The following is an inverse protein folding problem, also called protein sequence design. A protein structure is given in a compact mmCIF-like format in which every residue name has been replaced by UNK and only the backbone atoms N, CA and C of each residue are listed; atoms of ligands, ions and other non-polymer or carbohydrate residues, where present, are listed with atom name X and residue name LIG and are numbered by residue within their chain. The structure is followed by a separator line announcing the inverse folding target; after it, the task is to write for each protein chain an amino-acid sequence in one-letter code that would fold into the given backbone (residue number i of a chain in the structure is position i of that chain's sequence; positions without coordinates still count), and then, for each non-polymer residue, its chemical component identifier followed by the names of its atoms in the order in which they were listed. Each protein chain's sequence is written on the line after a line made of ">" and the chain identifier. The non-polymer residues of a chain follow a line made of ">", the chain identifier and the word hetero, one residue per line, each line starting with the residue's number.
data_IF_239902562895
#
_entry.id   IF_239902562895
#
_cell.length_a   1.000
_cell.length_b   1.000
_cell.length_c   1.000
_cell.angle_alpha   90.00
_cell.angle_beta   90.00
_cell.angle_gamma   90.00
#
_symmetry.space_group_name_H-M   'P 1'
#
loop_
_entity.id
_entity.type
_entity.pdbx_description
1 polymer ?
#
# COMPACT_ATOMS: atom_id res chain seq x y z
N UNK A 1 -18.49 18.01 14.84
CA UNK A 1 -17.94 18.15 13.62
C UNK A 1 -18.16 19.73 13.86
N UNK A 2 -17.23 20.59 12.59
CA UNK A 2 -17.03 21.71 12.40
C UNK A 2 -18.30 22.62 11.66
N UNK A 3 -18.52 23.93 11.48
CA UNK A 3 -19.78 24.20 10.96
C UNK A 3 -19.38 24.83 9.69
N UNK A 4 -18.12 24.06 9.23
CA UNK A 4 -17.52 24.54 7.97
C UNK A 4 -17.37 22.84 6.96
N UNK A 5 -17.88 21.75 7.97
CA UNK A 5 -17.97 20.32 7.13
C UNK A 5 -18.96 20.82 6.39
N UNK A 6 -18.41 19.98 4.90
CA UNK A 6 -19.39 19.52 3.83
C UNK A 6 -18.76 18.31 3.49
N UNK A 7 -19.51 17.16 3.43
CA UNK A 7 -18.66 15.99 2.83
C UNK A 7 -18.54 16.07 1.27
N UNK A 8 -17.80 15.25 0.70
CA UNK A 8 -17.77 15.35 -0.54
C UNK A 8 -18.73 14.21 -0.78
N UNK A 9 -19.76 14.40 -1.99
CA UNK A 9 -20.69 13.37 -2.00
C UNK A 9 -19.87 11.94 -2.95
N UNK A 10 -20.38 11.17 -2.64
CA UNK A 10 -20.08 9.91 -3.58
C UNK A 10 -19.93 10.22 -4.77
N UNK A 11 -20.91 10.70 -5.71
CA UNK A 11 -21.09 10.70 -6.74
C UNK A 11 -19.85 11.48 -7.40
N UNK A 12 -19.41 12.73 -6.68
CA UNK A 12 -18.30 13.70 -6.85
C UNK A 12 -17.29 12.86 -7.09
N UNK A 13 -17.30 11.90 -5.59
CA UNK A 13 -15.87 11.27 -5.47
C UNK A 13 -15.44 9.99 -6.80
N UNK A 14 -16.61 9.83 -7.70
CA UNK A 14 -16.32 9.27 -8.69
C UNK A 14 -16.28 9.88 -10.15
N UNK A 15 -16.47 10.98 -10.09
CA UNK A 15 -16.44 12.20 -10.89
C UNK A 15 -14.76 12.58 -11.07
N UNK A 16 -14.30 12.36 -9.86
CA UNK A 16 -12.79 12.79 -9.74
C UNK A 16 -11.92 11.91 -10.84
N UNK A 17 -13.00 10.35 -10.91
CA UNK A 17 -12.01 9.75 -12.05
C UNK A 17 -12.45 9.56 -13.43
N UNK A 18 -13.64 10.53 -13.32
CA UNK A 18 -14.71 10.33 -15.29
C UNK A 18 -12.28 10.70 -16.22
N UNK A 19 -12.08 11.96 -15.63
CA UNK A 19 -11.27 12.51 -16.76
C UNK A 19 -9.92 11.27 -16.99
N UNK A 20 -9.74 10.37 -16.34
CA UNK A 20 -8.43 9.70 -16.00
C UNK A 20 -9.55 8.56 -16.77
N UNK A 21 -10.72 8.06 -16.79
CA UNK A 21 -11.32 6.36 -17.32
C UNK A 21 -11.63 6.70 -18.86
N UNK A 22 -11.83 8.30 -19.15
CA UNK A 22 -12.26 8.96 -20.64
C UNK A 22 -11.41 9.02 -21.21
N UNK A 23 -9.75 8.97 -20.83
CA UNK A 23 -8.66 9.30 -21.50
C UNK A 23 -8.04 7.73 -21.55
N UNK A 24 -8.51 6.58 -20.75
CA UNK A 24 -8.35 5.26 -21.15
C UNK A 24 -6.86 5.37 -20.00
N UNK A 25 -6.72 6.06 -19.04
CA UNK A 25 -5.74 5.89 -18.20
C UNK A 25 -6.09 5.04 -17.22
N UNK A 26 -7.35 4.98 -16.95
CA UNK A 26 -7.85 4.09 -15.93
C UNK A 26 -9.19 3.11 -16.10
N UNK A 27 -9.67 2.61 -15.00
CA UNK A 27 -10.89 2.00 -15.00
C UNK A 27 -11.64 1.68 -13.60
N UNK A 28 -12.60 1.53 -12.90
CA UNK A 28 -13.18 1.38 -12.22
C UNK A 28 -12.99 0.16 -11.58
N UNK A 29 -12.43 -0.23 -10.31
CA UNK A 29 -11.81 -1.82 -9.70
C UNK A 29 -12.78 -2.05 -8.93
N UNK A 30 -13.31 -1.50 -7.89
CA UNK A 30 -13.53 -1.48 -6.61
C UNK A 30 -14.15 -0.05 -5.78
N UNK A 31 -15.18 0.02 -4.67
CA UNK A 31 -15.90 0.91 -4.13
C UNK A 31 -16.21 0.47 -3.15
N UNK A 32 -16.08 0.48 -1.68
CA UNK A 32 -17.22 -0.10 -0.75
C UNK A 32 -17.37 1.21 0.25
N UNK A 33 -17.87 1.06 1.56
CA UNK A 33 -17.48 1.98 3.01
C UNK A 33 -17.07 0.84 3.94
N UNK A 34 -16.92 1.58 4.93
CA UNK A 34 -17.23 1.15 6.02
C UNK A 34 -17.36 1.57 7.10
N UNK A 35 -18.44 0.54 8.46
CA UNK A 35 -19.07 1.27 9.32
C UNK A 35 -20.82 1.14 8.40
N UNK A 36 -21.47 2.58 9.00
CA UNK A 36 -22.36 2.99 8.39
C UNK A 36 -22.37 4.35 7.64
N UNK A 37 -21.08 4.35 6.59
CA UNK A 37 -20.63 4.76 5.70
C UNK A 37 -19.63 6.14 5.91
N UNK A 38 -19.11 5.71 7.50
CA UNK A 38 -18.47 7.12 8.07
C UNK A 38 -17.22 7.19 7.17
N UNK A 39 -16.99 6.43 6.44
CA UNK A 39 -15.90 6.30 5.40
C UNK A 39 -16.13 5.45 4.15
N UNK A 40 -16.10 5.73 2.59
CA UNK A 40 -16.76 5.54 1.54
C UNK A 40 -15.18 5.74 1.16
N UNK A 41 -14.76 4.30 -0.04
CA UNK A 41 -13.66 4.57 -0.52
C UNK A 41 -13.72 4.10 -2.22
N UNK A 42 -13.04 4.52 -3.28
CA UNK A 42 -12.88 4.55 -4.89
C UNK A 42 -11.65 3.52 -4.90
N UNK A 43 -11.82 2.51 -5.34
CA UNK A 43 -10.30 2.27 -6.05
C UNK A 43 -10.50 1.86 -7.30
N UNK A 44 -9.31 2.71 -8.39
CA UNK A 44 -9.05 2.77 -9.85
C UNK A 44 -7.86 1.87 -10.35
N UNK A 45 -7.80 0.80 -10.64
CA UNK A 45 -6.77 0.51 -11.79
C UNK A 45 -6.41 1.31 -12.86
N UNK A 46 -4.73 1.79 -12.92
CA UNK A 46 -4.64 2.19 -13.82
C UNK A 46 -4.14 1.44 -14.94
N UNK A 47 -3.95 2.24 -16.27
CA UNK A 47 -3.72 0.93 -17.23
C UNK A 47 -2.43 0.46 -17.87
N UNK A 48 -1.80 0.80 -17.19
CA UNK A 48 -0.08 0.64 -16.98
C UNK A 48 -0.11 -0.55 -16.05
N UNK A 49 1.34 -1.62 -15.98
CA UNK A 49 1.58 -1.92 -14.86
C UNK A 49 3.43 -2.04 -14.69
N UNK A 50 3.93 -1.86 -13.75
CA UNK A 50 5.70 -2.41 -13.61
C UNK A 50 5.64 -3.42 -13.61
N UNK A 51 6.97 -3.93 -14.03
CA UNK A 51 7.18 -5.08 -13.77
C UNK A 51 8.67 -4.93 -13.54
N UNK A 52 8.89 -5.33 -12.08
CA UNK A 52 9.93 -5.71 -11.37
C UNK A 52 10.87 -7.05 -11.61
N UNK A 53 10.79 -7.70 -12.03
CA UNK A 53 11.32 -8.79 -12.49
C UNK A 53 10.82 -9.62 -13.74
N UNK A 54 11.45 -10.63 -14.42
CA UNK A 54 10.47 -11.07 -15.47
C UNK A 54 10.58 -12.32 -14.90
N UNK A 55 8.46 -12.42 -15.30
CA UNK A 55 7.74 -12.68 -13.78
C UNK A 55 6.85 -12.34 -13.01
N UNK A 56 7.65 -10.84 -12.67
CA UNK A 56 6.59 -9.97 -11.56
C UNK A 56 6.69 -8.58 -12.20
N UNK A 57 5.06 -8.99 -12.52
CA UNK A 57 4.92 -7.77 -12.53
C UNK A 57 3.94 -7.30 -11.54
N UNK A 58 3.23 -5.93 -11.53
CA UNK A 58 2.68 -5.16 -10.18
C UNK A 58 1.38 -4.06 -10.88
N UNK A 59 0.34 -4.41 -10.82
CA UNK A 59 -0.58 -3.76 -11.04
C UNK A 59 -0.33 -2.30 -10.16
N UNK A 60 -1.54 -0.85 -10.79
CA UNK A 60 -1.15 -0.04 -10.37
C UNK A 60 -2.53 0.42 -9.67
N UNK A 61 -2.23 0.95 -8.57
CA UNK A 61 -4.01 1.58 -8.41
C UNK A 61 -3.80 2.99 -7.61
N UNK A 62 -5.11 3.97 -7.58
CA UNK A 62 -5.38 4.92 -7.08
C UNK A 62 -6.29 4.68 -6.19
N UNK A 63 -6.07 4.70 -5.25
CA UNK A 63 -7.20 5.01 -3.98
C UNK A 63 -7.83 5.77 -3.14
N UNK A 64 -8.69 6.56 -3.67
CA UNK A 64 -9.74 7.72 -3.36
C UNK A 64 -10.40 7.31 -1.91
N UNK A 65 -9.99 7.61 -0.54
CA UNK A 65 -10.76 7.67 0.69
C UNK A 65 -11.58 9.00 1.19
N UNK A 66 -12.54 8.98 1.50
CA UNK A 66 -13.47 10.32 1.94
C UNK A 66 -13.97 9.39 3.29
N UNK A 67 -13.57 10.48 4.20
CA UNK A 67 -14.64 10.20 5.83
C UNK A 67 -15.44 11.36 5.95
N UNK A 68 -16.83 10.64 5.74
CA UNK A 68 -17.95 11.27 5.94
C UNK A 68 -17.98 11.81 7.55
N UNK A 69 -17.71 11.74 8.55
CA UNK A 69 -17.69 11.32 10.12
C UNK A 69 -16.46 12.86 10.24
N UNK A 70 -16.04 13.00 9.36
CA UNK A 70 -15.23 14.46 9.86
C UNK A 70 -13.84 14.09 10.57
N UNK A 71 -13.37 12.94 10.37
CA UNK A 71 -12.20 12.32 11.70
C UNK A 71 -10.88 13.08 10.46
N UNK A 72 -11.68 13.47 9.28
CA UNK A 72 -10.48 13.47 8.58
C UNK A 72 -10.60 14.05 7.23
N UNK A 73 -9.77 13.59 6.21
CA UNK A 73 -9.99 14.55 4.76
C UNK A 73 -10.09 13.73 3.50
N UNK A 74 -10.80 14.10 2.29
CA UNK A 74 -10.47 13.35 1.31
C UNK A 74 -8.64 13.15 0.90
N UNK A 75 -9.05 12.06 0.64
CA UNK A 75 -7.59 11.74 0.19
C UNK A 75 -7.39 10.95 -1.13
N UNK A 76 -6.12 11.28 -1.48
CA UNK A 76 -5.85 10.21 -2.69
C UNK A 76 -4.25 9.60 -2.44
N UNK A 77 -4.55 8.18 -2.73
CA UNK A 77 -3.23 7.15 -2.31
C UNK A 77 -2.58 6.80 -3.72
N UNK A 78 -1.57 6.48 -3.97
CA UNK A 78 -1.17 5.33 -4.76
C UNK A 78 -0.54 3.78 -3.88
N UNK A 79 -1.19 2.86 -4.66
CA UNK A 79 -1.08 1.58 -4.48
C UNK A 79 -0.68 0.88 -5.28
N UNK A 80 0.59 0.06 -5.30
CA UNK A 80 1.37 -0.86 -6.09
C UNK A 80 0.77 -2.45 -5.57
N UNK A 81 0.39 -3.18 -6.34
CA UNK A 81 -0.13 -4.29 -6.03
C UNK A 81 0.65 -5.43 -6.53
N UNK A 82 1.04 -6.71 -6.19
CA UNK A 82 0.87 -7.82 -6.82
C UNK A 82 -0.37 -8.32 -7.22
N UNK A 83 0.06 -8.83 -8.14
CA UNK A 83 -1.63 -9.99 -8.79
C UNK A 83 -2.05 -10.95 -8.34
N UNK A 84 -1.75 -11.53 -7.20
CA UNK A 84 -2.43 -12.51 -6.34
C UNK A 84 -2.93 -11.69 -4.51
N UNK A 85 -2.19 -10.50 -4.25
CA UNK A 85 -2.64 -9.53 -3.06
C UNK A 85 -3.07 -8.77 -3.21
N UNK A 86 -3.92 -8.40 -2.22
CA UNK A 86 -4.79 -7.42 -2.07
C UNK A 86 -4.00 -6.29 -1.71
N UNK A 87 -2.46 -6.09 -2.03
CA UNK A 87 -1.99 -4.96 -1.12
C UNK A 87 -1.91 -4.02 -1.40
N UNK A 88 -2.97 -3.16 -0.64
CA UNK A 88 -3.02 -1.95 -1.46
C UNK A 88 -1.71 -0.92 -0.13
N UNK A 89 -0.68 -0.94 -0.72
CA UNK A 89 0.58 -0.01 0.00
C UNK A 89 0.10 1.59 -0.07
N UNK A 90 -0.22 2.06 0.45
CA UNK A 90 0.26 3.68 0.07
C UNK A 90 1.87 4.40 0.28
N UNK A 91 1.82 4.01 -0.90
CA UNK A 91 3.24 4.75 -1.64
C UNK A 91 3.10 6.24 -1.08
N UNK A 92 3.73 6.82 -0.01
CA UNK A 92 3.96 8.26 0.18
C UNK A 92 5.14 8.26 -0.36
N UNK A 93 5.49 9.81 -1.09
CA UNK A 93 6.54 10.15 -1.88
C UNK A 93 6.89 11.08 -0.81
N UNK A 94 8.45 11.12 -0.16
CA UNK A 94 8.83 12.26 0.77
C UNK A 94 8.19 12.68 2.30
N UNK A 95 7.83 11.07 3.25
CA UNK A 95 7.34 11.23 3.99
C UNK A 95 5.79 11.75 4.26
N UNK A 96 5.16 11.85 3.21
CA UNK A 96 3.70 12.03 3.04
C UNK A 96 2.72 11.04 3.28
N UNK A 97 1.94 11.14 3.62
CA UNK A 97 0.65 10.33 4.10
C UNK A 97 -0.20 9.79 2.99
N UNK A 98 -0.39 10.86 1.77
CA UNK A 98 -1.19 10.89 0.99
C UNK A 98 -0.85 11.52 -0.38
N UNK A 99 -1.11 11.95 -1.77
CA UNK A 99 -0.82 12.12 -2.76
C UNK A 99 -1.39 13.72 -3.02
N UNK A 100 -2.88 13.57 -2.61
CA UNK A 100 -3.59 14.64 -2.60
C UNK A 100 -4.54 14.37 -1.25
N UNK A 101 -4.27 15.38 -0.58
CA UNK A 101 -5.05 15.71 0.69
C UNK A 101 -5.88 16.59 0.61
N UNK A 102 -7.33 16.99 0.65
CA UNK A 102 -8.03 17.82 0.67
C UNK A 102 -9.26 17.95 1.75
N UNK A 103 -9.13 18.92 2.62
CA UNK A 103 -9.87 18.99 4.23
C UNK A 103 -11.54 19.10 3.62
N UNK A 104 -12.78 18.43 3.84
CA UNK A 104 -14.06 19.20 3.97
C UNK A 104 -14.42 20.29 4.00
N UNK A 105 -15.34 20.60 2.81
CA UNK A 105 -15.41 22.25 2.67
C UNK A 105 -16.57 22.61 1.96
N UNK A 106 -17.49 23.57 1.62
CA UNK A 106 -18.18 23.84 0.62
C UNK A 106 -17.74 24.14 -0.59
N UNK A 107 -16.60 23.90 -0.78
CA UNK A 107 -15.36 23.76 -1.93
C UNK A 107 -14.81 23.09 -2.58
N UNK A 108 -15.29 21.56 -1.72
CA UNK A 108 -14.38 20.76 -1.81
C UNK A 108 -14.32 20.18 -3.29
N UNK A 109 -15.11 19.75 -4.11
CA UNK A 109 -15.27 19.11 -5.84
C UNK A 109 -14.44 20.43 -6.09
N UNK A 110 -14.54 21.62 -5.83
CA UNK A 110 -13.57 22.40 -6.72
C UNK A 110 -12.43 22.39 -6.18
N UNK A 111 -11.44 22.01 -5.10
CA UNK A 111 -10.48 22.06 -5.11
C UNK A 111 -10.18 20.65 -4.63
N UNK A 112 -10.53 20.04 -5.47
CA UNK A 112 -10.26 18.12 -5.90
C UNK A 112 -10.05 18.51 -7.37
N UNK A 113 -11.26 19.23 -8.18
CA UNK A 113 -10.62 19.38 -9.76
C UNK A 113 -9.70 20.33 -9.65
N UNK A 114 -9.45 20.90 -9.05
CA UNK A 114 -8.17 22.47 -9.33
C UNK A 114 -7.04 21.39 -9.76
N UNK A 115 -7.04 19.85 -8.97
CA UNK A 115 -6.06 19.23 -9.68
C UNK A 115 -6.40 19.16 -10.57
N UNK A 116 -5.58 19.82 -11.64
CA UNK A 116 -5.22 19.75 -13.02
C UNK A 116 -4.84 18.43 -13.73
N UNK A 117 -5.96 17.86 -14.12
CA UNK A 117 -5.87 16.26 -14.80
C UNK A 117 -4.40 15.92 -15.14
N UNK A 118 -3.34 17.04 -15.87
CA UNK A 118 -2.67 17.03 -15.89
C UNK A 118 -1.35 17.14 -15.59
N UNK A 119 -1.38 17.49 -14.37
CA UNK A 119 -0.83 17.94 -13.10
C UNK A 119 -0.41 16.55 -11.97
N UNK A 120 -1.77 16.18 -11.86
CA UNK A 120 -1.99 14.40 -11.56
C UNK A 120 -1.60 13.38 -12.20
N UNK A 121 -1.94 13.34 -13.56
CA UNK A 121 -1.18 12.26 -14.29
C UNK A 121 0.20 12.73 -14.06
N UNK A 122 1.11 13.47 -13.82
CA UNK A 122 2.73 13.82 -14.30
C UNK A 122 3.06 13.20 -12.40
N UNK A 123 2.44 13.42 -11.38
CA UNK A 123 2.60 12.96 -10.04
C UNK A 123 1.90 11.29 -10.22
N UNK A 124 0.97 10.73 -10.93
CA UNK A 124 1.17 9.40 -10.90
C UNK A 124 2.19 9.28 -11.46
N UNK A 125 3.06 9.30 -12.54
CA UNK A 125 4.14 8.90 -13.44
C UNK A 125 5.45 8.85 -12.95
N UNK A 126 5.52 10.05 -11.96
CA UNK A 126 6.51 10.28 -10.87
C UNK A 126 6.97 9.40 -9.91
N UNK A 127 5.51 9.23 -9.34
CA UNK A 127 5.51 8.26 -8.26
C UNK A 127 5.34 6.54 -8.60
N UNK A 128 5.21 6.35 -9.74
CA UNK A 128 5.02 4.70 -10.12
C UNK A 128 6.49 4.47 -10.78
N UNK A 129 7.15 5.37 -11.43
CA UNK A 129 8.82 5.94 -11.69
C UNK A 129 9.50 5.26 -10.57
N UNK A 130 9.28 6.40 -9.29
CA UNK A 130 10.23 6.57 -8.51
C UNK A 130 10.01 5.06 -7.71
N UNK A 131 8.62 4.55 -7.60
CA UNK A 131 8.20 2.72 -7.07
C UNK A 131 8.78 1.89 -7.69
N UNK A 132 9.27 1.86 -9.27
CA UNK A 132 9.76 0.94 -10.29
C UNK A 132 11.31 1.04 -10.15
N UNK A 133 11.87 1.76 -9.85
CA UNK A 133 14.01 2.47 -9.76
C UNK A 133 13.72 1.37 -7.91
N UNK A 134 13.11 2.11 -7.01
CA UNK A 134 12.80 0.84 -5.47
C UNK A 134 12.80 -0.13 -5.62
N UNK A 135 11.92 -0.68 -6.36
CA UNK A 135 11.32 -1.92 -5.96
C UNK A 135 12.51 -2.76 -7.05
N UNK A 136 12.87 -2.62 -8.10
CA UNK A 136 13.91 -3.33 -8.86
C UNK A 136 15.06 -2.97 -7.95
N UNK A 137 15.69 -2.01 -7.20
CA UNK A 137 16.92 -2.19 -6.12
C UNK A 137 16.69 -3.06 -5.44
N UNK A 138 15.33 -3.25 -4.55
CA UNK A 138 14.85 -4.43 -3.53
C UNK A 138 15.09 -5.60 -4.44
N UNK A 139 14.62 -6.05 -5.49
CA UNK A 139 14.67 -6.90 -6.43
C UNK A 139 16.36 -7.71 -6.68
N UNK A 140 17.00 -6.41 -6.72
CA UNK A 140 18.64 -6.97 -7.23
C UNK A 140 19.50 -7.11 -5.60
N UNK A 141 18.57 -7.02 -4.90
CA UNK A 141 19.01 -6.93 -3.32
C UNK A 141 18.84 -8.68 -2.78
N UNK A 142 19.95 -9.38 -3.44
CA UNK A 142 19.76 -10.93 -2.69
C UNK A 142 19.70 -10.78 -1.22
N UNK A 143 19.28 -11.74 -0.27
CA UNK A 143 19.28 -11.39 1.05
C UNK A 143 19.66 -13.40 1.67
N UNK A 144 20.77 -13.17 1.96
CA UNK A 144 21.21 -14.71 3.17
C UNK A 144 19.68 -15.15 4.25
N UNK A 145 20.01 -15.94 4.69
CA UNK A 145 19.39 -16.61 5.60
C UNK A 145 19.36 -15.32 7.29
N UNK A 146 20.48 -14.87 7.10
CA UNK A 146 20.75 -14.16 8.19
C UNK A 146 20.14 -12.64 8.02
N UNK A 147 20.13 -12.24 6.74
CA UNK A 147 19.28 -11.23 6.71
C UNK A 147 18.28 -10.64 6.55
N UNK A 148 17.42 -11.75 6.13
CA UNK A 148 16.13 -12.23 6.27
C UNK A 148 15.61 -12.41 8.12
N UNK A 149 16.25 -12.94 8.78
CA UNK A 149 16.13 -13.02 10.65
C UNK A 149 16.52 -11.65 10.90
N UNK A 150 17.64 -10.70 10.72
CA UNK A 150 17.72 -9.74 10.92
C UNK A 150 16.49 -8.41 10.43
N UNK A 151 16.07 -8.62 9.22
CA UNK A 151 15.36 -7.81 8.90
C UNK A 151 13.85 -7.98 9.34
N UNK A 152 13.51 -9.45 10.26
CA UNK A 152 12.11 -9.72 10.58
C UNK A 152 12.84 -9.11 12.40
N UNK A 153 13.25 -9.02 12.94
CA UNK A 153 13.90 -8.73 13.86
C UNK A 153 13.25 -7.20 14.38
N UNK A 154 13.09 -6.61 13.34
CA UNK A 154 13.22 -4.66 13.48
C UNK A 154 11.57 -5.01 13.78
N UNK A 155 10.99 -5.91 13.22
CA UNK A 155 9.39 -5.81 13.07
C UNK A 155 8.49 -6.82 14.32
N UNK A 156 9.05 -7.88 14.85
CA UNK A 156 8.97 -8.93 15.45
C UNK A 156 9.98 -9.19 16.43
N UNK A 157 10.34 -8.57 17.38
CA UNK A 157 11.49 -9.10 17.84
C UNK A 157 11.03 -10.47 18.99
N UNK A 158 12.15 -10.82 19.07
CA UNK A 158 12.10 -11.98 20.09
C UNK A 158 11.66 -11.89 21.38
N UNK A 159 11.04 -12.50 21.80
CA UNK A 159 10.88 -12.41 23.46
C UNK A 159 12.14 -12.47 23.83
N UNK A 160 11.72 -12.29 25.67
CA UNK A 160 13.24 -13.13 26.45
C UNK A 160 13.26 -14.52 26.29
N UNK A 161 12.20 -15.21 26.73
CA UNK A 161 12.19 -16.43 26.58
C UNK A 161 13.07 -17.13 25.09
N UNK A 162 12.46 -16.68 23.62
CA UNK A 162 12.98 -17.02 22.42
C UNK A 162 14.17 -16.56 22.22
N UNK A 163 14.67 -15.83 23.14
CA UNK A 163 15.90 -15.38 22.93
C UNK A 163 17.12 -16.51 23.53
N UNK A 164 16.17 -16.67 24.89
CA UNK A 164 17.07 -17.97 25.81
C UNK A 164 17.05 -19.23 25.18
N UNK A 165 16.01 -19.71 24.04
CA UNK A 165 15.99 -20.86 23.22
C UNK A 165 16.30 -21.13 22.07
N UNK A 166 16.75 -19.81 21.27
CA UNK A 166 17.29 -19.78 20.39
C UNK A 166 15.82 -19.69 19.36
N UNK A 167 14.53 -20.09 20.12
CA UNK A 167 13.53 -20.29 18.73
C UNK A 167 12.81 -18.93 18.19
N UNK A 168 12.27 -18.82 17.20
CA UNK A 168 12.15 -17.82 16.55
C UNK A 168 10.52 -17.37 16.52
N UNK A 169 10.06 -16.15 16.65
CA UNK A 169 8.30 -16.14 16.29
C UNK A 169 7.73 -16.76 15.58
N UNK A 170 6.51 -17.28 15.72
CA UNK A 170 6.21 -18.25 14.79
C UNK A 170 5.62 -17.01 13.15
N UNK A 171 5.29 -15.80 13.61
CA UNK A 171 5.41 -14.99 12.12
C UNK A 171 6.55 -15.22 11.17
N UNK A 172 7.74 -15.43 12.45
CA UNK A 172 8.84 -14.94 11.48
C UNK A 172 8.57 -16.54 10.23
N UNK A 173 8.38 -17.65 10.73
CA UNK A 173 7.68 -18.77 10.36
C UNK A 173 6.99 -18.55 8.84
N UNK A 174 5.96 -18.37 9.12
CA UNK A 174 4.67 -17.55 8.15
C UNK A 174 5.16 -16.78 7.56
N UNK A 175 6.00 -16.00 7.46
CA UNK A 175 6.60 -15.02 6.39
C UNK A 175 7.74 -15.86 5.75
N UNK A 176 8.16 -16.42 6.20
CA UNK A 176 9.38 -17.65 5.13
C UNK A 176 8.49 -18.64 4.44
N UNK A 177 7.75 -19.26 5.10
CA UNK A 177 6.48 -19.91 3.94
C UNK A 177 6.19 -19.06 2.94
N UNK A 178 5.89 -17.77 2.95
CA UNK A 178 4.98 -17.59 2.30
C UNK A 178 6.38 -16.83 1.06
N UNK A 179 7.25 -16.44 1.50
CA UNK A 179 8.51 -16.03 0.67
C UNK A 179 9.27 -17.43 -0.49
N UNK A 180 8.90 -18.43 0.45
CA UNK A 180 9.38 -19.56 0.03
C UNK A 180 8.13 -20.74 -1.16
N UNK A 181 7.32 -20.08 -0.72
CA UNK A 181 5.63 -20.18 -2.06
C UNK A 181 5.24 -19.56 -3.38
N UNK A 182 5.95 -20.85 -4.40
CA UNK A 182 6.00 -20.09 -5.97
C UNK A 182 4.90 -19.62 -6.15
N UNK A 183 3.61 -19.78 -5.66
CA UNK A 183 2.34 -19.63 -5.82
C UNK A 183 1.84 -18.13 -5.47
N UNK A 184 2.77 -17.29 -4.74
CA UNK A 184 2.76 -16.23 -4.05
C UNK A 184 4.16 -15.32 -4.39
N UNK A 185 4.72 -15.78 -4.36
CA UNK A 185 6.57 -15.12 -4.39
C UNK A 185 6.95 -15.88 -5.73
N UNK A 186 7.24 -14.59 -6.77
CA UNK A 186 7.73 -15.77 -7.82
C UNK A 186 9.10 -16.20 -7.65
N UNK A 187 9.97 -17.08 -8.08
CA UNK A 187 10.77 -17.88 -7.80
C UNK A 187 12.23 -16.84 -8.00
N UNK A 188 12.33 -15.91 -9.03
CA UNK A 188 12.94 -14.57 -9.65
C UNK A 188 13.28 -13.72 -8.17
N UNK A 189 12.50 -13.85 -7.45
CA UNK A 189 12.21 -12.79 -6.27
C UNK A 189 12.02 -13.10 -5.16
N UNK A 190 11.74 -14.29 -4.57
CA UNK A 190 11.75 -14.94 -3.49
C UNK A 190 12.68 -14.76 -2.43
N UNK A 191 15.00 -14.64 -3.23
CA UNK A 191 16.04 -14.50 -2.52
C UNK A 191 16.57 -12.95 -2.26
N UNK A 192 15.01 -12.22 -2.39
CA UNK A 192 15.54 -10.98 -2.54
C UNK A 192 14.70 -10.31 -1.64
N UNK A 193 15.11 -8.87 -1.02
CA UNK A 193 14.62 -7.67 -0.29
C UNK A 193 13.11 -7.26 -1.04
N UNK A 194 12.65 -7.52 -2.21
CA UNK A 194 11.75 -7.10 -2.71
C UNK A 194 10.83 -8.50 -2.36
N UNK A 195 10.75 -9.67 -2.40
CA UNK A 195 10.08 -11.50 -2.16
C UNK A 195 9.96 -10.86 -0.92
N UNK A 196 11.01 -10.91 0.27
CA UNK A 196 10.84 -10.51 1.62
C UNK A 196 9.68 -9.53 2.16
N UNK A 197 9.54 -7.95 1.65
CA UNK A 197 8.68 -7.17 1.72
C UNK A 197 7.67 -7.63 1.42
N UNK A 198 7.33 -7.99 0.00
CA UNK A 198 6.08 -8.73 -0.01
C UNK A 198 5.79 -9.97 0.88
N UNK A 199 6.07 -11.00 1.48
CA UNK A 199 6.36 -11.60 1.91
C UNK A 199 5.05 -10.87 3.53
N UNK A 200 6.13 -10.02 3.83
CA UNK A 200 5.59 -9.20 5.05
C UNK A 200 4.37 -8.52 4.62
N UNK A 201 3.92 -7.63 3.83
CA UNK A 201 3.01 -7.49 3.04
C UNK A 201 1.91 -8.74 3.25
N UNK A 202 1.94 -9.79 2.39
CA UNK A 202 1.21 -10.43 2.44
C UNK A 202 0.49 -10.93 3.64
N UNK A 203 1.83 -11.22 4.61
CA UNK A 203 1.10 -12.03 5.81
C UNK A 203 0.29 -11.30 6.66
N UNK A 204 0.57 -9.88 6.39
CA UNK A 204 -0.01 -8.87 7.37
C UNK A 204 -1.94 -8.55 6.37
N UNK A 205 -2.00 -9.27 5.34
CA UNK A 205 -2.91 -8.65 4.56
C UNK A 205 -3.67 -9.79 4.67
N UNK A 206 -3.61 -11.37 4.71
CA UNK A 206 -4.02 -12.48 4.71
C UNK A 206 -3.90 -13.03 6.26
N UNK A 207 -3.19 -12.78 7.20
CA UNK A 207 -3.40 -13.92 8.17
C UNK A 207 -4.99 -13.76 8.87
N UNK A 208 -5.31 -14.98 9.11
CA UNK A 208 -6.38 -15.16 10.12
C UNK A 208 -6.04 -14.34 11.23
N UNK A 209 -7.20 -13.59 11.54
CA UNK A 209 -7.53 -12.47 12.95
C UNK A 209 -8.66 -12.76 13.27
N UNK A 210 -9.34 -12.69 14.24
CA UNK A 210 -10.88 -12.71 15.06
C UNK A 210 -10.94 -11.32 14.51
N UNK A 211 -11.34 -11.17 13.27
CA UNK A 211 -11.68 -9.95 13.02
C UNK A 211 -12.69 -9.85 11.91
N UNK A 212 -13.70 -9.41 11.69
CA UNK A 212 -15.31 -9.44 10.73
C UNK A 212 -13.86 -8.50 9.39
N UNK A 213 -14.93 -8.83 8.25
CA UNK A 213 -14.31 -8.41 6.61
C UNK A 213 -13.76 -6.94 6.45
N UNK A 214 -14.88 -5.96 7.49
CA UNK A 214 -14.30 -4.45 7.67
C UNK A 214 -13.45 -4.00 8.49
N UNK A 215 -13.31 -4.99 9.50
CA UNK A 215 -11.86 -4.92 10.60
C UNK A 215 -10.79 -5.28 10.11
N UNK A 216 -10.69 -6.05 9.06
CA UNK A 216 -9.96 -6.12 8.26
C UNK A 216 -9.04 -5.73 7.38
N UNK A 217 -10.30 -4.93 6.29
CA UNK A 217 -9.90 -4.07 5.33
C UNK A 217 -9.91 -2.61 6.58
N UNK A 218 -10.13 -2.44 7.47
CA UNK A 218 -9.68 -1.07 7.80
C UNK A 218 -8.23 -1.24 8.62
N UNK A 219 -7.55 -2.27 9.08
CA UNK A 219 -6.32 -2.54 9.75
C UNK A 219 -5.66 -2.48 8.32
N UNK A 220 -5.85 -3.17 7.00
CA UNK A 220 -4.88 -3.19 6.23
C UNK A 220 -4.47 -2.38 5.40
N UNK A 221 -5.42 -1.70 4.96
CA UNK A 221 -5.41 -0.11 4.06
C UNK A 221 -5.19 0.81 5.35
N UNK A 222 -5.84 1.24 6.21
CA UNK A 222 -6.34 2.36 7.08
C UNK A 222 -5.60 2.28 8.20
N UNK A 223 -5.24 0.88 8.88
CA UNK A 223 -5.16 1.18 10.45
C UNK A 223 -3.31 0.69 10.75
N UNK A 224 -3.32 -0.24 11.61
CA UNK A 224 -1.84 -0.63 11.62
C UNK A 224 -0.86 -1.80 11.26
N UNK A 225 -1.96 -2.34 10.04
CA UNK A 225 -1.28 -3.32 8.81
C UNK A 225 -0.83 -1.99 8.26
N UNK A 226 -1.68 -1.00 7.89
CA UNK A 226 -0.99 -0.20 6.53
C UNK A 226 0.48 0.43 7.37
N UNK A 227 0.21 1.37 8.51
CA UNK A 227 1.91 1.32 8.99
C UNK A 227 2.78 0.68 9.30
N UNK A 228 2.27 -0.92 9.79
CA UNK A 228 3.87 -1.73 8.95
C UNK A 228 4.20 -2.05 7.96
N UNK A 229 3.24 -1.99 6.84
CA UNK A 229 3.90 -1.85 5.44
C UNK A 229 4.90 -0.50 4.98
N UNK A 230 4.47 0.34 5.43
CA UNK A 230 4.88 1.52 5.48
C UNK A 230 6.83 1.58 6.05
N UNK A 231 6.51 0.98 7.70
CA UNK A 231 7.63 0.95 8.36
C UNK A 231 8.55 0.15 7.27
N UNK A 232 8.11 -0.98 6.94
CA UNK A 232 9.03 -2.31 6.09
C UNK A 232 9.38 -1.64 5.13
N UNK A 233 8.27 -0.86 4.12
CA UNK A 233 9.04 -0.05 3.09
C UNK A 233 10.59 0.86 3.27
N UNK A 234 10.28 1.53 4.31
CA UNK A 234 11.33 2.25 5.03
C UNK A 234 12.28 2.02 5.26
N UNK A 235 12.28 0.29 5.80
CA UNK A 235 13.43 0.02 6.25
C UNK A 235 14.64 -1.18 5.31
N UNK A 236 13.87 -1.21 4.37
CA UNK A 236 14.02 -1.84 3.07
C UNK A 236 14.75 -0.69 2.47
N UNK A 237 14.44 0.39 2.55
CA UNK A 237 14.99 1.72 2.01
C UNK A 237 16.76 2.07 2.53
N UNK A 238 16.32 1.57 4.09
CA UNK A 238 17.50 1.46 5.10
C UNK A 238 18.87 0.68 4.95
N UNK A 239 17.63 -0.57 4.24
CA UNK A 239 18.77 -1.65 4.16
C UNK A 239 19.44 -1.78 2.75
N UNK A 240 19.04 -0.58 1.88
CA UNK A 240 19.68 -0.64 0.36
C UNK A 240 21.14 0.06 0.91
N UNK A 241 20.83 1.12 1.96
CA UNK A 241 21.72 2.43 1.94
C UNK A 241 22.89 1.86 2.82
N UNK A 242 22.69 0.73 3.72
CA UNK A 242 23.90 0.25 4.34
C UNK A 242 24.62 -0.64 3.52
N UNK A 243 24.61 -1.55 2.22
CA UNK A 243 25.12 -2.14 1.15
C UNK A 243 25.83 -1.85 0.15
N UNK A 244 26.22 -0.53 0.29
CA UNK A 244 26.55 0.38 -0.93
C UNK A 244 27.68 0.73 -0.02
#
# INVERSE_FOLDING_TARGET
>A
MSQSFVPLQNEDAFEFFEPFVRNGWASFHTAGMLGQGERVWVLARLAEQIVIADDDAVERFLLLSNQHDGSGAVTIRFTPVRVVCQNTLNLAMEGRKSVLSVKHSRNIAKNLAKAKLAHMKQIIDKVFADATTLFGQMAARTLSAGDVDEFLAVFFPKTAKQQETGNRPERWTRIKDILADPKITPSRTSHTLWGLYNAIVYDEDFRQARETQDGRLERVWFGDGHDLKVKALNAARAFLSTAA
#
